data_IF_503412864209
#
_entry.id   IF_503412864209
#
_cell.length_a   1.000
_cell.length_b   1.000
_cell.length_c   1.000
_cell.angle_alpha   90.00
_cell.angle_beta   90.00
_cell.angle_gamma   90.00
#
_symmetry.space_group_name_H-M   'P 1'
#
loop_
_entity.id
_entity.type
_entity.pdbx_description
1 polymer ?
#
# COMPACT_ATOMS: atom_id res chain seq x y z
N UNK A 1 -81.58 47.62 15.67
CA UNK A 1 -80.23 48.19 15.03
C UNK A 1 -78.98 47.54 15.35
N UNK A 2 -78.57 46.46 14.14
CA UNK A 2 -77.45 45.28 13.91
C UNK A 2 -76.12 46.58 14.26
N UNK A 3 -75.38 45.74 14.58
CA UNK A 3 -73.77 46.55 14.66
C UNK A 3 -73.04 44.98 14.79
N UNK A 4 -72.74 44.62 13.86
CA UNK A 4 -71.94 43.28 14.13
C UNK A 4 -70.47 43.72 14.09
N UNK A 5 -69.43 42.48 15.62
CA UNK A 5 -68.55 43.04 15.88
C UNK A 5 -67.88 42.02 15.48
N UNK A 6 -66.88 41.82 14.04
CA UNK A 6 -65.76 41.04 13.95
C UNK A 6 -64.88 40.81 14.69
N UNK A 7 -64.89 39.75 15.35
CA UNK A 7 -63.50 39.37 16.22
C UNK A 7 -62.67 38.53 15.22
N UNK A 8 -61.79 39.01 14.89
CA UNK A 8 -60.88 38.17 14.17
C UNK A 8 -59.60 37.54 15.18
N UNK A 9 -60.01 36.10 15.62
CA UNK A 9 -58.74 35.72 16.25
C UNK A 9 -58.08 35.44 15.25
N UNK A 10 -56.61 36.24 15.64
CA UNK A 10 -55.14 35.73 15.16
C UNK A 10 -54.54 34.77 16.23
N UNK A 11 -54.59 33.72 15.84
CA UNK A 11 -53.42 32.38 16.48
C UNK A 11 -52.31 32.87 15.92
N UNK A 12 -51.63 33.16 17.03
CA UNK A 12 -50.16 33.41 16.88
C UNK A 12 -49.37 31.80 16.95
N UNK A 13 -49.20 31.25 16.08
CA UNK A 13 -48.32 29.90 15.99
C UNK A 13 -46.79 30.69 16.32
N UNK A 14 -46.69 31.02 17.31
CA UNK A 14 -45.12 31.01 17.67
C UNK A 14 -44.20 29.91 18.54
N UNK A 15 -43.37 28.87 17.93
CA UNK A 15 -43.23 27.88 18.41
C UNK A 15 -43.00 26.59 18.01
N UNK A 16 -42.13 26.35 16.98
CA UNK A 16 -41.60 25.16 16.67
C UNK A 16 -40.30 25.23 15.80
N UNK A 17 -39.69 26.58 15.71
CA UNK A 17 -38.77 26.57 14.60
C UNK A 17 -37.51 26.87 15.40
N UNK A 18 -37.48 26.72 16.87
CA UNK A 18 -35.93 26.97 17.69
C UNK A 18 -35.97 25.59 17.99
N UNK A 19 -36.35 24.58 18.29
CA UNK A 19 -35.99 23.27 18.72
C UNK A 19 -35.46 22.44 17.32
N UNK A 20 -35.62 22.14 16.25
CA UNK A 20 -35.31 22.09 15.76
C UNK A 20 -33.66 21.99 14.86
N UNK A 21 -33.66 23.50 15.01
CA UNK A 21 -32.30 24.33 14.70
C UNK A 21 -31.57 23.82 16.08
N UNK A 22 -31.73 23.84 17.03
CA UNK A 22 -31.33 23.25 18.16
C UNK A 22 -30.58 21.96 18.09
N UNK A 23 -31.59 21.04 17.54
CA UNK A 23 -31.39 19.60 17.76
C UNK A 23 -30.12 19.49 16.35
N UNK A 24 -30.72 19.98 15.01
CA UNK A 24 -29.77 20.19 14.01
C UNK A 24 -27.96 20.54 14.06
N UNK A 25 -28.33 21.89 14.67
CA UNK A 25 -26.89 22.15 15.35
C UNK A 25 -25.88 21.65 16.20
N UNK A 26 -26.64 21.18 17.04
CA UNK A 26 -26.35 20.09 18.18
C UNK A 26 -25.52 18.91 17.54
N UNK A 27 -26.00 18.03 16.18
CA UNK A 27 -26.06 16.73 16.10
C UNK A 27 -25.06 17.72 15.21
N UNK A 28 -25.04 18.80 14.08
CA UNK A 28 -23.65 18.63 13.61
C UNK A 28 -22.45 19.48 14.11
N UNK A 29 -22.74 19.99 15.35
CA UNK A 29 -21.26 20.49 15.97
C UNK A 29 -21.18 19.19 16.88
N UNK A 30 -21.84 18.07 17.11
CA UNK A 30 -21.15 16.52 17.34
C UNK A 30 -20.74 16.33 16.27
N UNK A 31 -20.90 16.24 15.30
CA UNK A 31 -20.03 15.96 14.25
C UNK A 31 -18.75 16.74 14.00
N UNK A 32 -18.52 17.98 14.24
CA UNK A 32 -17.23 18.15 15.11
C UNK A 32 -16.78 16.93 16.31
N UNK A 33 -16.81 15.80 15.44
CA UNK A 33 -16.16 15.02 16.67
C UNK A 33 -14.97 15.05 16.57
N UNK A 34 -14.40 15.17 18.00
CA UNK A 34 -12.84 14.55 18.53
C UNK A 34 -12.68 13.05 17.99
N UNK A 35 -11.47 13.94 17.16
CA UNK A 35 -11.36 12.33 16.44
C UNK A 35 -10.85 11.08 17.50
N UNK A 36 -11.27 10.08 17.58
CA UNK A 36 -10.83 8.84 19.20
C UNK A 36 -10.41 7.74 18.42
N UNK A 37 -10.08 7.65 17.38
CA UNK A 37 -9.76 6.72 16.46
C UNK A 37 -8.06 6.02 17.04
N UNK A 38 -8.09 4.86 17.90
CA UNK A 38 -6.60 4.54 18.05
C UNK A 38 -5.47 4.58 16.96
N UNK A 39 -4.94 4.91 17.65
CA UNK A 39 -2.80 4.90 16.63
C UNK A 39 -1.68 4.29 18.04
N UNK A 40 -1.38 3.01 17.74
CA UNK A 40 -0.75 2.27 18.39
C UNK A 40 0.64 1.36 17.96
N UNK A 41 1.89 2.23 18.12
CA UNK A 41 2.73 1.39 17.02
C UNK A 41 3.39 0.76 18.13
N UNK A 42 4.61 -0.33 17.58
CA UNK A 42 4.78 -1.29 18.74
C UNK A 42 6.49 -1.90 17.61
N UNK A 43 7.79 -1.21 17.67
CA UNK A 43 8.69 -1.73 17.25
C UNK A 43 10.02 -0.60 17.03
N UNK A 44 10.83 -0.60 16.09
CA UNK A 44 11.97 -0.01 16.23
C UNK A 44 12.00 1.48 15.19
N UNK A 45 12.18 2.63 16.04
CA UNK A 45 12.04 3.92 15.10
C UNK A 45 12.37 3.55 13.57
N UNK A 46 11.59 4.34 12.76
CA UNK A 46 11.97 4.19 11.22
C UNK A 46 11.70 5.38 10.52
N UNK A 47 12.69 5.93 9.56
CA UNK A 47 12.87 7.43 9.76
C UNK A 47 11.63 8.25 8.20
N UNK A 48 10.85 6.98 7.68
CA UNK A 48 9.74 7.72 6.66
C UNK A 48 11.09 7.83 5.16
N UNK A 49 9.97 8.81 4.28
CA UNK A 49 10.69 8.68 2.83
C UNK A 49 11.63 10.07 3.05
N UNK A 50 10.85 11.01 3.85
CA UNK A 50 11.18 12.55 3.75
C UNK A 50 12.85 12.38 4.42
N UNK A 51 13.41 11.32 4.75
CA UNK A 51 15.07 11.47 4.90
C UNK A 51 15.67 10.65 3.52
N UNK A 52 14.71 9.86 3.16
CA UNK A 52 15.79 9.43 1.67
C UNK A 52 15.82 10.80 0.71
N UNK A 53 15.00 11.74 1.33
CA UNK A 53 14.67 13.27 0.54
C UNK A 53 15.54 14.39 0.87
N UNK A 54 16.00 14.32 1.65
CA UNK A 54 17.17 15.12 2.49
C UNK A 54 18.64 14.59 2.01
N UNK A 55 18.99 13.35 1.70
CA UNK A 55 20.07 12.93 0.98
C UNK A 55 20.65 13.58 -0.90
N UNK A 56 21.54 14.46 -0.71
CA UNK A 56 21.86 15.11 -2.25
C UNK A 56 21.74 13.98 -3.13
N UNK A 57 21.50 14.19 -4.12
CA UNK A 57 21.53 13.54 -5.38
C UNK A 57 20.60 12.41 -5.76
N UNK A 58 20.03 11.63 -4.83
CA UNK A 58 19.45 10.80 -4.86
C UNK A 58 17.88 10.64 -5.20
N UNK A 59 16.89 10.60 -5.90
CA UNK A 59 16.28 10.27 -6.15
C UNK A 59 15.41 9.09 -5.22
N UNK A 60 14.15 9.35 -4.63
CA UNK A 60 13.37 8.56 -4.47
C UNK A 60 12.22 7.43 -5.61
N UNK A 61 12.45 6.19 -5.21
CA UNK A 61 11.09 5.24 -6.08
C UNK A 61 10.45 4.81 -5.59
N UNK A 62 9.17 4.86 -5.57
CA UNK A 62 8.13 4.23 -4.60
C UNK A 62 7.18 3.24 -6.00
N UNK A 63 7.20 2.26 -5.20
CA UNK A 63 6.42 1.16 -6.08
C UNK A 63 4.96 0.79 -5.15
N UNK A 64 3.94 1.28 -5.78
CA UNK A 64 2.60 0.77 -5.17
C UNK A 64 1.80 -0.37 -6.08
N UNK A 65 1.84 -1.48 -5.14
CA UNK A 65 1.10 -2.37 -5.65
C UNK A 65 -0.41 -2.39 -4.77
N UNK A 66 -1.60 -2.41 -5.28
CA UNK A 66 -3.04 -2.85 -5.12
C UNK A 66 -3.24 -4.25 -4.57
N UNK A 67 -4.35 -4.28 -3.62
CA UNK A 67 -5.20 -5.65 -3.43
C UNK A 67 -5.72 -6.20 -4.31
N UNK A 68 -7.09 -6.88 -3.41
CA UNK A 68 -7.93 -7.21 -4.20
C UNK A 68 -8.58 -6.40 -4.78
N UNK A 69 -9.38 -6.88 -6.01
CA UNK A 69 -10.71 -6.00 -6.77
C UNK A 69 -10.33 -5.38 -8.14
N UNK A 70 -10.86 -5.49 -8.77
CA UNK A 70 -10.81 -4.77 -10.53
C UNK A 70 -10.15 -3.36 -10.13
N UNK A 71 -8.74 -2.85 -10.57
CA UNK A 71 -8.19 -1.42 -10.15
C UNK A 71 -8.24 -1.15 -11.90
N UNK A 72 -8.02 -0.04 -12.30
CA UNK A 72 -7.82 0.81 -13.75
C UNK A 72 -6.46 1.74 -13.19
N UNK A 73 -5.58 2.04 -13.88
CA UNK A 73 -4.75 2.87 -14.14
C UNK A 73 -4.87 4.80 -13.56
N UNK A 74 -4.80 5.10 -12.22
CA UNK A 74 -5.05 5.89 -11.29
C UNK A 74 -5.39 5.63 -9.74
N UNK A 75 -5.59 4.42 -9.67
CA UNK A 75 -6.46 4.00 -8.14
C UNK A 75 -6.01 4.56 -7.45
N UNK A 76 -4.15 4.59 -7.51
CA UNK A 76 -3.57 5.57 -6.07
C UNK A 76 -3.53 6.80 -6.06
N UNK A 77 -4.18 7.37 -7.02
CA UNK A 77 -4.13 9.30 -6.98
C UNK A 77 -4.50 9.94 -5.59
N UNK A 78 -5.27 9.46 -4.93
CA UNK A 78 -5.63 10.41 -3.44
C UNK A 78 -4.38 10.08 -2.66
N UNK A 79 -3.92 8.80 -2.88
CA UNK A 79 -2.62 8.46 -1.83
C UNK A 79 -1.68 9.37 -2.22
N UNK A 80 -1.29 9.19 -3.75
CA UNK A 80 -0.60 10.14 -4.27
C UNK A 80 -0.19 11.56 -3.49
N UNK A 81 -0.93 11.98 -3.83
CA UNK A 81 -1.39 13.77 -4.26
C UNK A 81 -1.52 13.82 -2.38
N UNK A 82 -1.62 13.18 -1.35
CA UNK A 82 -1.06 13.10 -0.09
C UNK A 82 0.25 12.93 0.43
N UNK A 83 0.17 12.16 -0.07
CA UNK A 83 2.08 11.53 0.25
C UNK A 83 2.53 12.79 -0.43
N UNK A 84 2.50 13.40 -1.43
CA UNK A 84 3.46 14.44 -1.49
C UNK A 84 2.93 15.62 -1.22
N UNK A 85 1.80 16.27 -0.87
CA UNK A 85 1.77 17.36 -0.08
C UNK A 85 2.36 16.84 0.93
N UNK A 86 2.33 16.00 1.42
CA UNK A 86 3.09 15.43 3.14
C UNK A 86 4.33 15.94 3.20
N UNK A 87 4.94 15.54 2.06
CA UNK A 87 6.59 15.38 1.44
C UNK A 87 6.96 16.79 0.99
N UNK A 88 6.36 17.95 0.90
CA UNK A 88 6.17 19.20 0.38
C UNK A 88 6.57 18.85 -1.11
N UNK A 89 6.47 18.23 -1.72
CA UNK A 89 6.45 17.29 -3.25
C UNK A 89 5.66 18.25 -4.28
N UNK A 90 5.22 19.74 -4.51
CA UNK A 90 4.60 20.45 -4.32
C UNK A 90 4.24 20.46 -6.46
N UNK A 91 5.33 19.78 -7.20
CA UNK A 91 5.90 20.68 -8.29
C UNK A 91 5.63 18.62 -9.08
N UNK A 92 4.94 18.77 -10.15
CA UNK A 92 4.44 17.10 -10.71
C UNK A 92 4.82 17.76 -12.73
N UNK A 93 5.03 16.03 -12.90
CA UNK A 93 4.87 16.28 -14.25
C UNK A 93 3.74 16.54 -14.81
N UNK A 94 3.68 16.68 -16.19
CA UNK A 94 2.23 16.97 -16.49
C UNK A 94 1.53 15.67 -17.62
N UNK A 95 2.43 14.98 -17.32
CA UNK A 95 2.01 13.28 -18.08
C UNK A 95 2.76 12.21 -17.18
N UNK A 96 1.86 11.43 -17.34
CA UNK A 96 2.06 9.96 -16.67
C UNK A 96 2.71 9.05 -17.89
N UNK A 97 3.89 8.53 -17.69
CA UNK A 97 4.56 7.71 -18.23
C UNK A 97 3.62 6.21 -18.28
N UNK A 98 3.28 5.20 -19.26
CA UNK A 98 2.29 3.96 -18.97
C UNK A 98 3.09 3.10 -19.63
N UNK A 99 3.79 2.24 -19.29
CA UNK A 99 4.71 0.46 -19.35
C UNK A 99 3.57 -0.93 -19.71
N UNK A 100 3.49 -0.89 -20.26
CA UNK A 100 2.81 -2.24 -20.58
C UNK A 100 4.04 -3.65 -20.33
N UNK A 101 3.80 -4.33 -19.40
CA UNK A 101 4.69 -5.26 -18.45
C UNK A 101 4.62 -6.36 -19.67
N UNK A 102 5.82 -6.97 -19.70
CA UNK A 102 6.03 -8.29 -20.78
C UNK A 102 7.01 -9.33 -20.01
N UNK A 103 6.77 -10.12 -20.39
CA UNK A 103 7.79 -11.09 -19.32
C UNK A 103 8.03 -12.52 -21.00
N UNK A 104 8.98 -12.73 -21.32
CA UNK A 104 9.49 -14.00 -22.20
C UNK A 104 8.50 -15.52 -21.49
N UNK A 105 8.66 -15.29 -20.30
CA UNK A 105 8.36 -16.66 -20.05
C UNK A 105 6.16 -16.54 -20.21
N UNK A 106 5.97 -15.54 -20.35
CA UNK A 106 4.52 -15.15 -20.63
C UNK A 106 4.06 -14.26 -21.77
N UNK A 107 4.17 -14.55 -23.06
CA UNK A 107 3.93 -13.72 -24.01
C UNK A 107 3.00 -13.53 -24.46
N UNK A 108 2.23 -14.12 -24.19
CA UNK A 108 0.67 -14.29 -24.71
C UNK A 108 -0.31 -13.54 -23.14
N UNK A 109 0.47 -13.45 -21.81
CA UNK A 109 -0.28 -12.96 -21.06
C UNK A 109 -0.22 -11.25 -20.98
N UNK A 110 -1.43 -10.47 -20.46
CA UNK A 110 -1.24 -9.04 -19.94
C UNK A 110 -1.02 -8.84 -18.49
N UNK A 111 0.15 -8.56 -18.29
CA UNK A 111 0.92 -8.62 -17.15
C UNK A 111 0.52 -7.44 -16.43
N UNK A 112 -0.13 -6.48 -17.27
CA UNK A 112 -0.36 -4.97 -16.62
C UNK A 112 0.27 -4.06 -17.08
N UNK A 113 0.13 -3.03 -16.56
CA UNK A 113 0.33 -1.71 -16.54
C UNK A 113 1.02 -0.98 -15.03
N UNK A 114 2.30 -0.55 -15.95
CA UNK A 114 3.39 0.27 -14.26
C UNK A 114 2.98 1.67 -15.32
N UNK A 115 2.63 2.49 -14.50
CA UNK A 115 2.03 4.25 -14.78
C UNK A 115 3.05 4.93 -13.60
N UNK A 116 4.34 5.63 -14.17
CA UNK A 116 4.97 6.53 -13.59
C UNK A 116 4.53 8.20 -13.25
N UNK A 117 4.53 8.67 -12.13
CA UNK A 117 4.64 9.72 -11.91
C UNK A 117 5.81 10.65 -11.65
N UNK A 118 6.33 11.41 -12.20
CA UNK A 118 7.74 12.21 -11.27
C UNK A 118 6.90 13.83 -11.02
N UNK A 119 7.86 13.58 -9.16
CA UNK A 119 7.12 14.48 -8.44
C UNK A 119 8.43 15.07 -7.41
N UNK A 120 8.50 16.60 -7.54
CA UNK A 120 9.21 17.40 -6.87
C UNK A 120 8.79 18.05 -6.28
N UNK A 121 10.19 19.07 -5.47
CA UNK A 121 9.62 20.54 -4.74
C UNK A 121 9.84 21.42 -5.58
N UNK A 122 9.45 22.74 -4.66
CA UNK A 122 9.04 23.90 -5.53
C UNK A 122 10.81 24.43 -6.51
N UNK A 123 11.79 24.18 -5.24
CA UNK A 123 13.47 24.46 -6.14
C UNK A 123 13.82 23.43 -6.63
N UNK A 124 13.22 21.93 -6.86
CA UNK A 124 14.04 20.85 -8.02
C UNK A 124 14.92 20.38 -7.40
N UNK A 125 15.42 20.68 -6.00
CA UNK A 125 16.30 19.43 -5.44
C UNK A 125 16.00 18.67 -4.64
N UNK A 126 14.74 17.96 -4.59
CA UNK A 126 14.18 17.03 -4.25
C UNK A 126 13.42 16.26 -5.20
N UNK A 127 13.50 14.85 -5.39
CA UNK A 127 12.95 14.02 -6.44
C UNK A 127 12.17 13.07 -5.99
N UNK A 128 11.16 12.53 -6.56
CA UNK A 128 10.10 11.25 -6.04
C UNK A 128 9.83 10.63 -7.82
N UNK A 129 10.21 9.43 -8.02
CA UNK A 129 9.16 8.69 -9.10
C UNK A 129 8.13 7.42 -8.05
N UNK A 130 7.11 8.07 -8.15
CA UNK A 130 6.08 7.40 -8.06
C UNK A 130 5.12 6.18 -9.01
N UNK A 131 5.93 5.00 -9.19
CA UNK A 131 5.38 3.84 -9.90
C UNK A 131 3.97 3.43 -9.17
N UNK A 132 3.03 2.79 -10.14
CA UNK A 132 1.60 2.49 -10.05
C UNK A 132 1.59 0.88 -10.74
N UNK A 133 1.46 -0.22 -10.11
CA UNK A 133 1.34 -1.26 -10.80
C UNK A 133 -0.48 -1.77 -10.55
N UNK A 134 -0.81 -1.91 -12.16
CA UNK A 134 -2.28 -2.38 -11.90
C UNK A 134 -1.73 -3.84 -13.07
N UNK A 135 -2.47 -4.75 -12.27
CA UNK A 135 -2.31 -6.50 -12.67
C UNK A 135 -3.39 -6.67 -12.88
N UNK A 136 -4.66 -6.50 -12.22
CA UNK A 136 -5.86 -6.87 -12.61
C UNK A 136 -6.02 -7.51 -13.97
N UNK A 137 -5.69 -6.90 -15.26
CA UNK A 137 -5.56 -7.67 -16.38
C UNK A 137 -5.38 -9.16 -16.28
N UNK A 138 -4.63 -9.89 -15.39
CA UNK A 138 -4.30 -11.00 -14.95
C UNK A 138 -5.59 -11.71 -14.19
N UNK A 139 -6.34 -10.71 -13.76
CA UNK A 139 -7.48 -11.74 -12.99
C UNK A 139 -8.86 -11.47 -13.25
N UNK A 140 -9.14 -10.71 -13.79
CA UNK A 140 -10.04 -10.22 -14.87
C UNK A 140 -11.09 -11.56 -15.49
N UNK A 141 -10.11 -11.77 -16.17
CA UNK A 141 -10.74 -13.29 -17.25
C UNK A 141 -11.56 -13.70 -16.24
N UNK A 142 -10.83 -14.13 -15.30
CA UNK A 142 -10.94 -15.11 -14.09
C UNK A 142 -12.43 -15.31 -13.04
N UNK A 143 -12.31 -13.57 -12.93
CA UNK A 143 -13.87 -13.44 -12.39
C UNK A 143 -15.03 -12.87 -13.26
N UNK A 144 -15.34 -13.31 -15.17
CA UNK A 144 -15.80 -13.10 -15.70
C UNK A 144 -16.92 -14.30 -15.56
N UNK A 145 -16.24 -15.57 -15.15
CA UNK A 145 -17.15 -16.47 -15.08
C UNK A 145 -18.07 -16.42 -13.70
N UNK A 146 -17.89 -15.66 -12.83
CA UNK A 146 -19.37 -15.68 -11.94
C UNK A 146 -19.47 -13.74 -11.94
N UNK A 147 -19.49 -13.87 -13.33
CA UNK A 147 -20.59 -12.01 -13.55
C UNK A 147 -22.04 -12.30 -13.99
N UNK A 148 -21.99 -13.37 -14.35
CA UNK A 148 -23.43 -13.87 -14.20
C UNK A 148 -24.32 -13.40 -13.14
N UNK A 149 -23.91 -13.95 -12.12
CA UNK A 149 -24.50 -13.51 -11.15
C UNK A 149 -24.84 -12.48 -10.18
N UNK A 150 -24.10 -11.50 -10.90
CA UNK A 150 -24.55 -9.98 -10.57
C UNK A 150 -25.22 -9.37 -12.14
N UNK A 151 -25.93 -10.02 -12.53
CA UNK A 151 -26.57 -9.31 -13.70
C UNK A 151 -27.58 -10.71 -14.08
N UNK A 152 -28.53 -9.84 -14.81
CA UNK A 152 -29.71 -10.62 -15.54
C UNK A 152 -30.71 -11.07 -14.76
N UNK A 153 -31.26 -12.75 -14.42
CA UNK A 153 -31.79 -13.16 -13.24
C UNK A 153 -31.82 -12.81 -12.34
N UNK A 154 -30.35 -13.15 -11.24
CA UNK A 154 -30.41 -13.30 -9.96
C UNK A 154 -30.28 -11.32 -9.55
N UNK A 155 -30.18 -10.28 -10.54
CA UNK A 155 -29.77 -9.04 -9.95
C UNK A 155 -30.85 -8.49 -9.44
N UNK A 156 -32.15 -9.14 -10.48
CA UNK A 156 -33.32 -7.92 -10.49
C UNK A 156 -34.01 -8.32 -9.07
N UNK A 157 -33.95 -9.44 -8.10
CA UNK A 157 -34.74 -10.25 -7.23
C UNK A 157 -33.62 -9.94 -6.50
N UNK A 158 -32.56 -9.56 -6.57
CA UNK A 158 -31.60 -9.08 -4.74
C UNK A 158 -32.09 -7.29 -4.50
N UNK A 159 -31.94 -7.67 -3.27
CA UNK A 159 -32.02 -5.76 -2.42
C UNK A 159 -31.01 -5.12 -3.28
N UNK A 160 -31.28 -4.13 -2.80
CA UNK A 160 -30.46 -3.10 -3.05
C UNK A 160 -28.60 -3.03 -2.73
N UNK A 161 -28.51 -3.40 -1.10
CA UNK A 161 -27.62 -3.45 -0.11
C UNK A 161 -27.07 -4.29 -0.84
N UNK A 162 -27.90 -6.03 -0.70
CA UNK A 162 -27.50 -7.21 -0.96
C UNK A 162 -26.62 -7.02 -2.39
N UNK A 163 -27.06 -6.70 -3.37
CA UNK A 163 -26.78 -6.76 -4.95
C UNK A 163 -25.28 -5.71 -4.45
N UNK A 164 -25.25 -4.38 -4.10
CA UNK A 164 -23.54 -4.21 -3.59
C UNK A 164 -22.99 -4.52 -3.05
N UNK A 165 -23.39 -5.53 -1.69
CA UNK A 165 -22.08 -6.03 -1.46
C UNK A 165 -22.01 -7.76 -2.34
N UNK A 166 -22.58 -8.14 -2.90
CA UNK A 166 -22.26 -9.04 -3.92
C UNK A 166 -21.93 -8.76 -5.18
N UNK A 167 -21.62 -7.30 -5.77
CA UNK A 167 -21.05 -6.90 -6.74
C UNK A 167 -19.29 -6.55 -6.28
N UNK A 168 -19.23 -6.26 -4.95
CA UNK A 168 -17.82 -6.25 -4.10
C UNK A 168 -17.55 -7.91 -3.65
N UNK A 169 -18.79 -8.67 -3.35
CA UNK A 169 -17.93 -9.66 -3.08
C UNK A 169 -17.08 -10.31 -4.33
N UNK A 170 -17.86 -10.56 -5.43
CA UNK A 170 -17.71 -11.46 -6.80
C UNK A 170 -16.16 -10.26 -7.44
N UNK A 171 -16.05 -9.31 -7.20
CA UNK A 171 -15.17 -8.41 -7.78
C UNK A 171 -14.09 -8.68 -6.71
N UNK A 172 -14.05 -8.51 -5.41
CA UNK A 172 -12.45 -8.75 -4.37
C UNK A 172 -12.47 -10.52 -3.81
N UNK A 173 -13.29 -11.35 -3.82
CA UNK A 173 -13.14 -12.48 -2.99
C UNK A 173 -12.56 -13.24 -3.97
N UNK A 174 -12.69 -13.48 -5.32
CA UNK A 174 -11.97 -14.53 -6.19
C UNK A 174 -10.48 -14.32 -6.48
N UNK A 175 -10.18 -13.00 -6.01
CA UNK A 175 -8.34 -12.82 -6.41
C UNK A 175 -7.59 -13.19 -5.65
N UNK A 176 -7.71 -13.80 -4.48
CA UNK A 176 -7.03 -14.42 -3.13
C UNK A 176 -7.07 -16.11 -3.94
N UNK A 177 -8.02 -16.44 -4.62
CA UNK A 177 -8.11 -17.83 -4.55
C UNK A 177 -7.49 -18.26 -6.57
N UNK A 178 -7.51 -16.90 -7.08
CA UNK A 178 -6.89 -17.12 -8.44
C UNK A 178 -5.41 -16.82 -8.21
N UNK A 179 -4.77 -15.80 -7.13
CA UNK A 179 -3.35 -15.78 -6.80
C UNK A 179 -2.83 -17.46 -6.40
N UNK A 180 -4.02 -18.12 -5.87
CA UNK A 180 -2.83 -19.02 -5.06
C UNK A 180 -3.32 -20.47 -6.14
N UNK A 181 -3.89 -19.98 -7.38
CA UNK A 181 -3.80 -21.30 -8.44
C UNK A 181 -3.19 -20.33 -9.72
N UNK A 182 -2.99 -20.78 -10.68
CA UNK A 182 -2.22 -20.51 -12.15
C UNK A 182 -1.56 -19.26 -12.12
N UNK A 183 -2.23 -18.41 -11.58
CA UNK A 183 -2.34 -16.69 -11.83
C UNK A 183 -0.98 -16.80 -11.04
N UNK A 184 -0.84 -17.14 -10.01
CA UNK A 184 0.45 -17.02 -8.82
C UNK A 184 1.55 -16.39 -9.37
N UNK A 185 2.23 -16.94 -10.50
CA UNK A 185 3.07 -16.94 -11.22
C UNK A 185 3.75 -15.58 -12.11
N UNK A 186 1.88 -15.47 -13.19
CA UNK A 186 1.78 -14.07 -13.78
C UNK A 186 1.99 -13.12 -13.08
N UNK A 187 1.85 -13.37 -11.74
CA UNK A 187 1.15 -12.00 -10.64
C UNK A 187 2.57 -11.60 -10.10
N UNK A 188 3.73 -12.69 -10.22
CA UNK A 188 4.66 -12.65 -9.79
C UNK A 188 5.61 -11.71 -10.92
N UNK A 189 5.66 -12.63 -11.85
CA UNK A 189 6.51 -11.93 -12.89
C UNK A 189 5.64 -10.27 -13.69
N UNK A 190 4.28 -10.06 -13.08
CA UNK A 190 3.93 -8.69 -13.29
C UNK A 190 5.17 -7.93 -12.38
N UNK A 191 4.79 -8.39 -10.71
CA UNK A 191 5.61 -7.75 -9.72
C UNK A 191 7.09 -7.18 -10.44
N UNK A 192 7.73 -8.57 -10.55
CA UNK A 192 9.26 -8.39 -10.89
C UNK A 192 9.99 -7.34 -12.02
N UNK A 193 8.49 -7.62 -13.09
CA UNK A 193 8.74 -6.57 -14.24
C UNK A 193 8.84 -4.95 -13.85
N UNK A 194 7.81 -4.92 -12.67
CA UNK A 194 7.19 -3.39 -12.36
C UNK A 194 9.07 -3.58 -11.35
N UNK A 195 9.00 -3.78 -10.92
CA UNK A 195 10.72 -3.80 -9.78
C UNK A 195 11.51 -3.45 -10.49
N UNK A 196 11.77 -4.30 -11.89
CA UNK A 196 12.96 -3.83 -12.86
C UNK A 196 12.67 -2.76 -13.48
N UNK A 197 11.85 -2.15 -14.03
CA UNK A 197 11.90 -1.14 -14.39
C UNK A 197 11.60 0.21 -13.32
N UNK A 198 11.68 0.53 -12.01
CA UNK A 198 11.52 0.98 -11.19
C UNK A 198 13.10 0.68 -10.92
N UNK A 199 13.96 -0.31 -10.35
CA UNK A 199 15.03 -0.60 -10.68
C UNK A 199 16.51 0.24 -11.88
N UNK A 200 15.73 0.42 -12.98
CA UNK A 200 16.82 0.16 -14.01
C UNK A 200 16.72 1.66 -14.66
N UNK A 201 15.88 2.34 -14.34
CA UNK A 201 15.66 3.87 -15.44
C UNK A 201 15.38 5.12 -14.21
N UNK A 202 15.58 6.20 -14.86
CA UNK A 202 15.43 7.47 -14.54
C UNK A 202 14.37 8.07 -14.95
N UNK A 203 14.08 9.51 -15.10
CA UNK A 203 12.86 9.76 -15.12
C UNK A 203 12.65 9.80 -16.91
N UNK A 204 13.88 10.75 -17.34
CA UNK A 204 14.43 10.46 -18.43
C UNK A 204 14.85 9.49 -19.55
N UNK A 205 15.21 8.70 -18.83
CA UNK A 205 15.06 7.32 -19.22
C UNK A 205 14.33 6.19 -19.19
N UNK A 206 13.33 6.41 -18.85
CA UNK A 206 11.84 5.94 -19.03
C UNK A 206 11.14 5.66 -20.31
N UNK A 207 10.68 5.35 -21.14
CA UNK A 207 10.03 5.42 -22.53
C UNK A 207 8.83 5.71 -22.06
N UNK A 208 7.69 6.64 -22.90
CA UNK A 208 6.45 7.35 -22.59
C UNK A 208 5.94 6.29 -22.54
N UNK A 209 5.84 5.29 -23.79
CA UNK A 209 5.20 3.55 -23.65
C UNK A 209 5.66 3.04 -23.93
N UNK A 210 5.67 1.60 -23.42
CA UNK A 210 6.78 0.44 -23.88
C UNK A 210 5.82 -0.99 -23.94
N UNK A 211 6.49 -1.62 -24.71
CA UNK A 211 6.14 -3.03 -24.99
C UNK A 211 6.97 -4.12 -24.47
N UNK A 212 8.65 -3.19 -24.10
CA UNK A 212 9.66 -4.35 -24.37
C UNK A 212 9.90 -4.92 -22.26
N UNK A 213 10.35 -6.09 -22.63
CA UNK A 213 11.03 -6.52 -22.02
C UNK A 213 11.87 -5.81 -21.00
N UNK A 214 12.13 -5.46 -19.66
CA UNK A 214 12.50 -4.73 -18.73
C UNK A 214 13.98 -5.69 -18.69
N UNK A 215 14.83 -4.95 -18.75
CA UNK A 215 16.66 -6.35 -18.39
C UNK A 215 17.13 -4.95 -17.50
N UNK A 216 17.87 -5.33 -16.48
CA UNK A 216 18.97 -4.83 -15.82
C UNK A 216 20.10 -4.49 -17.21
N UNK A 217 20.55 -3.48 -17.13
CA UNK A 217 21.66 -3.08 -18.10
C UNK A 217 22.39 -1.81 -17.24
N UNK A 218 23.66 -1.06 -18.56
CA UNK A 218 24.38 -0.24 -17.26
C UNK A 218 23.48 0.83 -16.67
N UNK A 219 22.53 1.35 -17.59
CA UNK A 219 21.46 2.68 -16.42
C UNK A 219 21.19 2.09 -15.10
N UNK A 220 20.97 0.91 -14.48
CA UNK A 220 20.58 0.40 -13.43
C UNK A 220 21.49 0.64 -12.55
N UNK A 221 22.80 0.34 -13.30
CA UNK A 221 24.00 -0.16 -12.19
C UNK A 221 24.36 1.57 -12.12
N UNK A 222 24.35 3.03 -13.01
CA UNK A 222 24.66 4.08 -13.10
C UNK A 222 23.62 5.11 -12.05
N UNK A 223 22.44 4.37 -11.56
CA UNK A 223 21.48 5.21 -10.83
C UNK A 223 21.17 4.38 -9.28
N UNK A 224 21.60 3.31 -9.14
CA UNK A 224 21.84 2.41 -8.15
C UNK A 224 21.77 2.77 -7.09
N UNK A 225 23.68 3.60 -6.87
CA UNK A 225 24.10 4.18 -5.85
C UNK A 225 23.35 5.24 -5.38
N UNK A 226 22.71 6.25 -5.83
CA UNK A 226 22.06 7.35 -5.66
C UNK A 226 20.84 6.93 -5.46
N UNK A 227 20.17 5.88 -5.97
CA UNK A 227 18.58 5.74 -6.13
C UNK A 227 18.17 5.21 -4.73
N UNK A 228 16.77 5.70 -3.82
CA UNK A 228 16.44 4.75 -2.94
C UNK A 228 15.10 4.61 -3.39
N UNK A 229 14.58 3.17 -2.97
CA UNK A 229 13.20 2.56 -2.84
C UNK A 229 12.74 2.28 -2.12
N UNK A 230 11.27 2.85 -2.19
CA UNK A 230 10.20 2.13 -1.42
C UNK A 230 9.53 1.27 -1.87
N UNK A 231 8.35 0.18 -1.05
CA UNK A 231 7.85 -0.80 -1.29
C UNK A 231 6.26 0.01 -0.84
N UNK A 232 5.01 0.37 -1.33
CA UNK A 232 4.01 0.70 -0.90
C UNK A 232 2.56 -0.62 -1.13
N UNK A 233 1.79 -0.96 -0.16
CA UNK A 233 1.18 -2.22 -0.95
C UNK A 233 -0.26 -2.06 0.36
N UNK A 234 -1.23 -2.66 -0.66
CA UNK A 234 -2.71 -2.68 -0.06
C UNK A 234 -2.99 -4.05 -0.13
N UNK A 235 -3.31 -4.80 0.72
CA UNK A 235 -4.07 -6.16 1.79
C UNK A 235 -3.32 -7.08 0.72
N UNK A 236 -3.90 -8.21 -1.02
CA UNK A 236 -3.28 -9.33 -1.03
C UNK A 236 -2.24 -8.47 -1.85
N UNK A 237 -2.16 -7.08 -2.23
CA UNK A 237 -0.86 -6.27 -3.07
C UNK A 237 0.47 -6.66 -1.71
N UNK A 238 0.29 -6.95 -0.68
CA UNK A 238 1.31 -7.26 0.90
C UNK A 238 2.02 -9.04 0.14
N UNK A 239 0.80 -9.32 0.02
CA UNK A 239 1.39 -11.29 -0.11
C UNK A 239 2.66 -10.74 -1.86
N UNK A 240 1.99 -10.24 -2.86
CA UNK A 240 2.55 -10.20 -4.06
C UNK A 240 3.76 -9.73 -3.73
N UNK A 241 3.68 -8.57 -2.94
CA UNK A 241 5.54 -7.68 -2.76
C UNK A 241 6.65 -9.03 -2.02
N UNK A 242 5.71 -9.84 -1.24
CA UNK A 242 6.64 -10.40 -0.06
C UNK A 242 7.43 -11.81 -1.37
N UNK A 243 6.28 -12.06 -1.81
CA UNK A 243 6.54 -13.44 -3.03
C UNK A 243 7.03 -13.11 -3.94
N UNK A 244 7.04 -11.91 -4.68
CA UNK A 244 7.87 -11.05 -5.50
C UNK A 244 9.36 -10.69 -5.76
N UNK A 245 9.52 -10.18 -3.73
CA UNK A 245 10.99 -9.90 -3.45
C UNK A 245 11.70 -11.27 -3.23
N UNK A 246 10.88 -12.48 -2.39
CA UNK A 246 11.72 -14.01 -2.70
C UNK A 246 11.49 -14.25 -4.00
N UNK A 247 11.05 -14.45 -4.78
CA UNK A 247 11.43 -14.57 -6.02
C UNK A 247 12.41 -14.04 -7.04
N UNK A 248 12.57 -12.09 -6.99
CA UNK A 248 13.79 -11.63 -6.93
C UNK A 248 15.12 -12.57 -6.30
N UNK A 249 15.15 -12.51 -5.33
CA UNK A 249 16.45 -13.29 -4.12
C UNK A 249 16.62 -14.87 -5.23
N UNK A 250 15.69 -15.49 -5.07
CA UNK A 250 16.01 -16.83 -5.63
C UNK A 250 16.96 -16.86 -7.49
N UNK A 251 15.63 -15.72 -7.99
CA UNK A 251 16.53 -15.39 -9.25
C UNK A 251 17.82 -14.58 -9.36
N UNK A 252 18.29 -14.25 -8.47
CA UNK A 252 19.96 -13.11 -8.14
C UNK A 252 20.26 -14.28 -7.54
N UNK A 253 20.25 -14.94 -6.77
CA UNK A 253 20.83 -16.32 -5.98
C UNK A 253 21.64 -17.48 -7.35
N UNK A 254 20.58 -17.69 -7.98
CA UNK A 254 21.14 -18.45 -9.46
C UNK A 254 21.64 -17.86 -10.53
N UNK A 255 21.76 -16.31 -10.62
CA UNK A 255 22.68 -15.88 -11.32
C UNK A 255 23.88 -15.63 -10.59
N UNK A 256 24.38 -15.68 -9.30
CA UNK A 256 25.31 -15.07 -8.44
C UNK A 256 25.79 -16.60 -8.25
N UNK A 257 25.23 -17.65 -8.60
CA UNK A 257 26.04 -18.86 -8.21
C UNK A 257 26.51 -19.73 -9.42
N UNK A 258 25.97 -19.14 -10.77
CA UNK A 258 26.59 -19.19 -11.99
C UNK A 258 27.94 -18.47 -12.30
N UNK A 259 27.19 -17.90 -13.62
CA UNK A 259 28.30 -17.24 -14.71
C UNK A 259 27.73 -15.93 -14.76
N UNK A 260 27.84 -14.98 -13.04
CA UNK A 260 27.39 -13.52 -13.93
C UNK A 260 27.81 -12.98 -14.78
N UNK A 261 27.26 -11.70 -15.21
CA UNK A 261 28.04 -11.06 -16.13
C UNK A 261 28.75 -9.78 -15.15
N UNK A 262 29.39 -8.97 -15.84
CA UNK A 262 29.76 -8.07 -14.96
C UNK A 262 28.81 -6.72 -14.81
N UNK A 263 28.27 -7.03 -15.27
CA UNK A 263 26.98 -5.61 -15.48
C UNK A 263 25.92 -6.79 -13.75
N UNK A 264 25.76 -7.70 -14.55
CA UNK A 264 25.05 -8.79 -12.91
C UNK A 264 25.70 -8.40 -11.85
N UNK A 265 27.03 -8.83 -11.83
CA UNK A 265 27.70 -8.49 -10.99
C UNK A 265 27.54 -7.48 -9.47
N UNK A 266 28.03 -6.49 -10.43
CA UNK A 266 27.87 -5.38 -10.11
C UNK A 266 26.50 -4.62 -9.83
N UNK A 267 25.40 -4.65 -10.08
CA UNK A 267 23.80 -4.73 -9.25
C UNK A 267 23.92 -5.54 -8.80
N UNK A 268 23.97 -6.73 -8.36
CA UNK A 268 23.88 -7.59 -7.33
C UNK A 268 24.45 -6.85 -6.16
N UNK A 269 25.80 -6.48 -6.16
CA UNK A 269 26.64 -5.89 -5.06
C UNK A 269 26.23 -4.45 -5.00
N UNK A 270 25.97 -3.66 -5.59
CA UNK A 270 25.25 -2.53 -5.14
C UNK A 270 23.58 -2.42 -4.68
N UNK A 271 23.07 -3.46 -5.06
CA UNK A 271 21.52 -3.86 -4.50
C UNK A 271 21.56 -4.45 -3.07
N UNK A 272 22.74 -5.23 -2.77
CA UNK A 272 22.98 -5.69 -1.47
C UNK A 272 23.05 -5.15 -0.34
N UNK A 273 23.35 -3.28 -1.07
CA UNK A 273 23.78 -2.55 0.11
C UNK A 273 22.62 -1.48 0.30
N UNK A 274 21.50 -1.73 -0.59
CA UNK A 274 19.87 -0.76 -0.21
C UNK A 274 19.31 -1.52 0.72
N UNK A 275 18.30 -0.73 1.31
CA UNK A 275 17.79 -0.40 2.62
C UNK A 275 16.27 -0.08 2.03
N UNK A 276 15.48 -1.31 1.88
CA UNK A 276 14.22 -1.07 1.36
C UNK A 276 13.05 -1.24 1.83
N UNK A 277 12.11 0.03 2.76
CA UNK A 277 11.20 0.18 3.07
C UNK A 277 9.56 -0.61 2.70
N UNK A 278 9.41 -1.06 3.30
CA UNK A 278 8.01 -1.69 2.65
C UNK A 278 6.64 -1.28 3.74
N UNK A 279 5.61 -0.42 3.64
CA UNK A 279 4.58 0.15 4.11
C UNK A 279 3.32 -0.61 3.61
N UNK A 280 2.87 -1.81 4.13
CA UNK A 280 1.89 -2.70 4.13
C UNK A 280 0.63 -2.43 5.04
N UNK A 281 -0.19 -1.53 3.96
CA UNK A 281 -1.81 -0.94 4.45
C UNK A 281 -2.69 -2.08 4.38
N UNK A 282 -3.37 -2.91 5.37
CA UNK A 282 -4.41 -3.51 5.37
C UNK A 282 -3.37 -5.12 5.58
N UNK A 283 -2.70 -5.17 5.90
CA UNK A 283 -1.30 -6.33 5.90
C UNK A 283 -2.24 -7.72 6.19
N UNK A 284 -1.96 -8.46 5.09
CA UNK A 284 -3.16 -9.40 4.99
C UNK A 284 -1.52 -11.37 4.92
N UNK A 285 -0.61 -10.59 5.21
CA UNK A 285 0.53 -11.56 5.15
C UNK A 285 0.18 -12.85 5.48
N UNK A 286 0.00 -12.56 7.13
CA UNK A 286 -0.30 -14.09 7.70
C UNK A 286 -1.81 -15.12 7.39
N UNK A 287 -2.78 -14.27 6.99
CA UNK A 287 -3.81 -14.97 6.83
C UNK A 287 -3.62 -15.56 4.55
N UNK A 288 -2.35 -15.23 4.24
CA UNK A 288 -2.44 -15.45 3.08
C UNK A 288 -1.13 -16.31 2.92
N UNK A 289 -0.88 -16.36 3.99
CA UNK A 289 0.64 -17.74 4.20
C UNK A 289 -0.32 -19.07 4.14
N UNK A 290 -1.51 -19.04 4.55
CA UNK A 290 -2.08 -20.22 5.06
C UNK A 290 -2.57 -21.17 3.48
N UNK A 291 -1.89 -22.38 3.70
CA UNK A 291 -1.81 -22.73 2.08
C UNK A 291 -0.16 -22.75 1.29
N UNK A 292 0.38 -21.89 1.91
CA UNK A 292 1.97 -21.43 0.91
C UNK A 292 2.84 -22.39 1.45
N UNK A 293 3.70 -22.58 0.28
CA UNK A 293 5.21 -23.17 0.80
C UNK A 293 6.17 -22.41 1.61
N UNK A 294 7.08 -22.37 2.40
CA UNK A 294 7.51 -21.74 3.25
C UNK A 294 8.87 -21.39 2.24
N UNK A 295 9.36 -19.85 2.27
CA UNK A 295 10.95 -19.70 1.73
C UNK A 295 11.80 -20.73 1.50
N UNK A 296 12.67 -21.06 0.76
CA UNK A 296 13.36 -21.56 0.08
C UNK A 296 14.76 -21.69 1.74
N UNK A 297 14.69 -20.03 2.14
CA UNK A 297 16.26 -19.96 3.34
C UNK A 297 15.00 -18.90 4.29
N UNK A 298 14.57 -20.11 5.58
CA UNK A 298 14.21 -19.87 6.69
C UNK A 298 15.00 -20.01 7.89
N UNK A 299 14.78 -19.08 8.82
CA UNK A 299 15.36 -19.21 10.38
C UNK A 299 16.78 -18.92 10.21
N UNK A 300 17.43 -18.75 9.24
CA UNK A 300 18.81 -18.11 9.23
C UNK A 300 19.48 -16.26 8.89
N UNK A 301 18.66 -15.68 9.46
CA UNK A 301 18.50 -14.34 9.56
C UNK A 301 20.00 -14.11 9.76
N UNK A 302 20.42 -14.27 10.85
CA UNK A 302 21.76 -13.91 11.77
C UNK A 302 22.72 -14.23 10.48
N UNK A 303 22.55 -15.28 9.92
CA UNK A 303 23.60 -16.10 8.72
C UNK A 303 23.80 -15.32 7.84
N UNK A 304 22.46 -14.27 7.66
CA UNK A 304 22.86 -13.61 5.97
C UNK A 304 22.74 -12.24 6.16
N UNK A 305 22.07 -12.26 7.58
CA UNK A 305 22.05 -10.35 7.96
C UNK A 305 22.81 -9.32 8.70
N UNK A 306 24.08 -10.34 9.50
CA UNK A 306 25.10 -9.87 10.20
C UNK A 306 26.48 -9.57 9.58
N UNK A 307 26.59 -8.44 9.44
CA UNK A 307 28.54 -8.33 8.96
C UNK A 307 29.55 -9.30 9.12
N UNK A 308 29.84 -9.86 7.91
CA UNK A 308 31.21 -11.09 8.50
C UNK A 308 30.62 -12.70 8.71
N UNK A 309 29.03 -12.95 8.98
CA UNK A 309 28.50 -13.57 8.83
C UNK A 309 28.58 -14.55 7.27
N UNK A 310 28.62 -16.14 7.69
CA UNK A 310 28.70 -17.49 5.95
C UNK A 310 27.97 -17.05 5.38
N UNK A 311 26.95 -16.57 4.98
CA UNK A 311 26.28 -16.22 4.31
C UNK A 311 25.94 -14.55 3.97
N UNK A 312 26.45 -13.75 4.51
CA UNK A 312 26.42 -12.38 4.38
C UNK A 312 26.19 -11.89 3.11
N UNK A 313 27.11 -12.12 2.62
CA UNK A 313 27.56 -11.62 0.61
C UNK A 313 26.43 -12.39 0.12
N UNK A 314 25.60 -13.46 0.29
CA UNK A 314 24.37 -14.09 -0.24
C UNK A 314 22.64 -13.41 -0.10
N UNK A 315 22.89 -12.54 0.48
CA UNK A 315 21.33 -11.49 0.91
C UNK A 315 21.22 -10.56 -0.20
N UNK A 316 19.78 -10.79 -0.03
CA UNK A 316 19.29 -9.84 -1.16
C UNK A 316 19.54 -8.45 -1.43
N UNK A 317 19.57 -7.66 -0.04
CA UNK A 317 19.51 -6.07 0.75
C UNK A 317 19.90 -6.28 1.84
N UNK A 318 20.67 -4.98 2.21
CA UNK A 318 20.97 -4.54 3.51
C UNK A 318 20.01 -5.16 4.31
N UNK A 319 18.80 -4.48 4.29
CA UNK A 319 17.67 -4.44 5.02
C UNK A 319 16.10 -4.49 4.44
N UNK A 320 15.42 -4.92 5.01
CA UNK A 320 14.05 -4.87 4.64
C UNK A 320 13.50 -4.05 5.51
N UNK A 321 12.65 -3.08 6.23
CA UNK A 321 11.89 -2.33 7.24
C UNK A 321 10.58 -2.49 6.64
N UNK A 322 9.64 -2.78 7.01
CA UNK A 322 8.33 -3.77 7.09
C UNK A 322 7.51 -2.95 8.08
N UNK A 323 6.76 -1.51 7.76
CA UNK A 323 5.96 -1.30 8.19
C UNK A 323 4.43 -1.89 8.07
N UNK A 324 4.06 -2.63 8.38
CA UNK A 324 2.67 -3.25 8.78
C UNK A 324 1.60 -2.75 9.24
N UNK A 325 0.92 -1.84 8.71
CA UNK A 325 -0.37 -1.21 9.21
C UNK A 325 -1.89 -2.48 9.44
N UNK A 326 -2.44 -2.32 10.50
CA UNK A 326 -3.47 -3.06 10.47
C UNK A 326 -4.11 -2.51 11.74
N UNK A 327 -5.82 -2.21 11.09
CA UNK A 327 -6.63 -1.54 11.71
C UNK A 327 -7.32 -2.61 12.84
N UNK A 328 -7.43 -2.78 13.90
CA UNK A 328 -7.75 -4.13 14.57
C UNK A 328 -9.74 -4.20 14.46
N UNK A 329 -10.23 -3.25 13.52
CA UNK A 329 -11.69 -3.55 13.20
C UNK A 329 -11.56 -4.24 11.73
N UNK A 330 -10.32 -4.35 11.11
CA UNK A 330 -10.35 -5.10 9.63
C UNK A 330 -10.51 -6.43 9.97
N UNK A 331 -11.28 -7.10 9.67
CA UNK A 331 -11.51 -8.37 9.81
C UNK A 331 -10.53 -9.32 8.69
N UNK A 332 -9.45 -8.61 7.86
CA UNK A 332 -8.92 -8.67 7.23
C UNK A 332 -7.34 -8.61 7.39
N UNK A 333 -7.04 -7.95 8.34
CA UNK A 333 -5.76 -7.27 8.55
C UNK A 333 -5.00 -8.06 9.76
N UNK A 334 -3.62 -8.40 9.81
CA UNK A 334 -2.95 -8.99 10.80
C UNK A 334 -1.81 -8.31 10.86
N UNK A 335 -1.29 -7.46 12.57
CA UNK A 335 -0.07 -8.12 13.26
C UNK A 335 0.95 -9.01 12.62
N UNK A 336 2.17 -8.76 12.18
CA UNK A 336 2.89 -9.62 11.77
C UNK A 336 4.07 -9.94 13.46
N UNK A 337 3.33 -11.20 13.96
CA UNK A 337 4.16 -11.57 14.77
C UNK A 337 6.05 -11.67 14.64
N UNK A 338 6.91 -11.50 15.85
CA UNK A 338 8.38 -12.41 15.77
C UNK A 338 8.54 -13.52 15.10
N UNK A 339 7.77 -14.71 15.88
CA UNK A 339 7.90 -16.21 15.38
C UNK A 339 7.39 -15.98 13.58
N UNK A 340 6.66 -15.41 13.31
CA UNK A 340 6.22 -15.26 11.60
C UNK A 340 7.53 -14.70 10.66
N UNK A 341 8.14 -14.37 11.18
CA UNK A 341 9.55 -13.19 10.14
C UNK A 341 10.34 -14.53 10.52
N UNK A 342 10.62 -14.79 11.87
CA UNK A 342 11.66 -15.78 11.90
C UNK A 342 11.19 -17.41 10.74
N UNK A 343 10.13 -17.63 10.16
CA UNK A 343 9.28 -18.83 9.78
C UNK A 343 8.87 -19.03 8.31
N UNK A 344 8.49 -17.41 8.32
CA UNK A 344 7.96 -17.26 6.99
C UNK A 344 7.91 -16.23 6.25
N UNK A 345 9.02 -15.67 6.61
CA UNK A 345 10.21 -14.89 5.72
C UNK A 345 11.56 -14.87 5.06
N UNK A 346 11.57 -15.08 3.94
CA UNK A 346 13.41 -15.16 3.40
C UNK A 346 14.39 -14.15 4.49
N UNK A 347 14.89 -15.32 4.86
CA UNK A 347 16.01 -14.64 5.81
C UNK A 347 17.41 -14.10 4.71
N UNK A 348 17.22 -14.14 3.29
CA UNK A 348 17.74 -13.07 2.30
C UNK A 348 17.39 -11.84 2.31
N UNK A 349 16.27 -11.69 2.71
CA UNK A 349 15.41 -10.34 2.78
C UNK A 349 16.02 -9.29 4.02
N UNK A 350 16.84 -9.96 4.73
CA UNK A 350 17.32 -9.34 6.14
C UNK A 350 15.73 -8.58 6.90
N UNK A 351 14.49 -9.16 6.59
CA UNK A 351 13.37 -8.01 7.37
C UNK A 351 13.05 -8.03 8.62
N UNK A 352 13.12 -6.42 9.47
CA UNK A 352 12.54 -6.29 9.98
C UNK A 352 11.35 -5.83 10.29
N UNK A 353 10.28 -6.18 11.76
CA UNK A 353 8.55 -5.60 11.21
C UNK A 353 8.51 -4.46 12.15
N UNK A 354 7.89 -3.36 12.19
CA UNK A 354 6.98 -2.91 12.93
C UNK A 354 5.54 -3.04 13.03
N UNK A 355 5.11 -3.04 13.80
CA UNK A 355 3.61 -3.26 13.60
C UNK A 355 3.05 -1.68 14.16
N UNK A 356 1.96 -1.49 12.96
CA UNK A 356 1.38 -0.10 13.46
C UNK A 356 -0.04 -1.01 13.90
N UNK A 357 -0.99 -0.71 14.59
CA UNK A 357 -2.06 -0.91 15.12
C UNK A 357 -2.67 0.61 15.03
N UNK A 358 -3.85 0.61 13.69
CA UNK A 358 -4.28 2.26 13.62
C UNK A 358 -5.61 2.18 13.08
N UNK A 359 -6.68 2.82 13.91
CA UNK A 359 -7.87 2.64 13.65
C UNK A 359 -8.23 3.86 12.44
N UNK A 360 -8.45 3.27 11.12
CA UNK A 360 -8.55 4.02 10.22
C UNK A 360 -10.42 4.35 9.92
N UNK A 361 -11.14 2.96 10.26
CA UNK A 361 -12.57 3.60 10.58
C UNK A 361 -13.13 4.51 11.51
N UNK A 362 -13.72 4.69 11.42
CA UNK A 362 -14.19 5.97 12.61
C UNK A 362 -15.09 4.87 13.51
N UNK A 363 -14.75 4.61 14.83
CA UNK A 363 -15.50 4.09 16.33
C UNK A 363 -16.97 4.88 16.46
N UNK A 364 -17.91 4.25 16.47
CA UNK A 364 -19.18 4.79 16.94
C UNK A 364 -19.79 4.08 18.20
N UNK A 365 -19.71 4.71 19.14
CA UNK A 365 -20.52 4.24 20.36
C UNK A 365 -22.20 3.89 20.67
N UNK A 366 -22.81 2.81 20.00
CA UNK A 366 -23.86 2.30 20.07
C UNK A 366 -24.64 2.53 21.53
N UNK A 367 -25.11 3.41 21.59
CA UNK A 367 -25.84 3.74 23.29
C UNK A 367 -25.92 3.02 24.19
N UNK A 368 -24.54 2.11 24.69
CA UNK A 368 -24.59 1.17 25.67
C UNK A 368 -24.57 -0.44 25.00
N UNK A 369 -25.01 -0.76 23.77
CA UNK A 369 -25.43 -1.62 23.11
C UNK A 369 -23.04 -1.79 22.66
N UNK A 370 -22.66 -1.44 23.00
CA UNK A 370 -20.90 -1.56 22.36
C UNK A 370 -20.52 -0.36 21.40
N UNK A 371 -19.26 -0.76 21.33
CA UNK A 371 -18.68 0.38 20.21
C UNK A 371 -18.55 -0.93 18.81
N UNK A 372 -19.02 0.29 17.56
CA UNK A 372 -19.08 -0.09 16.52
C UNK A 372 -18.09 0.41 15.25
N UNK A 373 -17.52 0.12 14.58
CA UNK A 373 -16.25 0.40 13.10
C UNK A 373 -16.90 -0.35 11.84
N UNK A 374 -16.89 0.48 11.24
CA UNK A 374 -17.55 -0.47 9.58
C UNK A 374 -16.35 -0.82 9.30
N UNK A 375 -16.32 -2.52 9.17
CA UNK A 375 -15.05 -3.43 8.75
C UNK A 375 -14.44 -2.94 7.37
N UNK A 376 -15.28 -2.72 6.24
CA UNK A 376 -15.49 -2.48 4.76
C UNK A 376 -14.02 -1.01 5.20
N UNK A 377 -14.81 0.00 5.89
CA UNK A 377 -14.04 1.02 6.13
C UNK A 377 -12.43 0.86 6.57
N UNK A 378 -12.69 0.07 7.78
CA UNK A 378 -11.62 -0.75 8.25
C UNK A 378 -10.50 -1.14 7.47
N UNK A 379 -10.94 -1.68 6.80
CA UNK A 379 -9.84 -2.45 5.19
C UNK A 379 -9.40 -1.53 4.01
N UNK A 380 -10.38 -0.43 3.99
CA UNK A 380 -10.23 0.12 2.38
C UNK A 380 -9.45 1.60 2.87
N UNK A 381 -9.38 2.34 4.66
CA UNK A 381 -9.63 3.46 4.05
C UNK A 381 -8.38 4.26 4.72
N UNK A 382 -6.70 2.97 4.74
CA UNK A 382 -5.57 3.34 5.23
C UNK A 382 -4.99 4.26 4.06
N UNK A 383 -5.17 4.10 2.90
CA UNK A 383 -4.77 5.70 1.83
C UNK A 383 -4.94 6.71 1.76
N UNK A 384 -6.39 7.19 2.90
CA UNK A 384 -6.80 8.09 2.78
C UNK A 384 -6.92 8.94 3.91
N UNK A 385 -6.34 8.01 5.23
CA UNK A 385 -5.78 8.14 6.36
C UNK A 385 -4.93 9.45 6.46
N UNK A 386 -4.62 10.55 7.28
CA UNK A 386 -3.65 11.26 7.22
C UNK A 386 -2.60 10.92 8.23
N UNK A 387 -2.66 10.23 8.97
CA UNK A 387 -1.50 9.14 10.21
C UNK A 387 -0.68 8.40 9.06
N UNK A 388 -2.07 7.78 8.44
CA UNK A 388 -1.17 6.22 8.05
C UNK A 388 -0.29 7.31 6.96
N UNK A 389 -0.86 8.20 5.92
CA UNK A 389 0.48 8.88 5.22
C UNK A 389 1.72 9.66 5.58
N UNK A 390 1.28 10.49 7.03
CA UNK A 390 2.40 11.25 7.90
C UNK A 390 3.38 10.10 8.60
N UNK A 391 3.07 9.00 8.77
CA UNK A 391 4.11 7.83 8.92
C UNK A 391 4.68 7.23 7.85
N UNK A 392 3.83 7.25 6.60
CA UNK A 392 4.96 6.67 5.74
C UNK A 392 6.04 7.82 5.01
N UNK A 393 5.24 8.85 4.88
CA UNK A 393 5.93 10.21 4.65
C UNK A 393 7.55 10.91 5.36
N UNK A 394 7.07 10.62 7.21
CA UNK A 394 7.50 11.11 8.17
C UNK A 394 8.11 10.49 9.26
N UNK A 395 8.04 8.90 9.49
CA UNK A 395 8.09 7.95 9.86
C UNK A 395 8.05 8.34 11.70
N UNK A 396 8.37 7.10 12.12
CA UNK A 396 8.59 7.73 14.28
C UNK A 396 9.68 7.71 14.74
N UNK A 397 9.81 8.67 15.84
CA UNK A 397 11.28 8.07 16.65
C UNK A 397 12.54 9.35 15.71
N UNK A 398 12.19 9.63 14.46
CA UNK A 398 12.86 10.71 14.31
C UNK A 398 12.35 12.19 14.09
N UNK A 399 13.67 13.39 13.83
CA UNK A 399 13.45 15.02 13.45
C UNK A 399 12.25 15.15 12.72
N UNK A 400 11.84 14.32 11.68
CA UNK A 400 11.07 14.64 10.59
C UNK A 400 9.74 14.16 11.15
N UNK A 401 9.33 13.04 11.94
CA UNK A 401 8.42 12.97 12.75
C UNK A 401 6.95 14.42 12.88
N UNK A 402 5.89 13.91 11.94
CA UNK A 402 5.02 15.17 11.94
C UNK A 402 4.37 15.09 13.37
N UNK A 403 4.00 16.52 13.39
CA UNK A 403 3.27 16.57 14.43
C UNK A 403 1.48 15.78 14.99
N UNK A 404 1.01 15.64 13.84
CA UNK A 404 -0.12 15.05 13.87
C UNK A 404 -0.08 13.47 13.84
N UNK A 405 1.74 12.82 14.01
CA UNK A 405 1.96 11.48 14.44
C UNK A 405 2.01 11.51 15.67
N UNK A 406 2.82 12.52 16.39
CA UNK A 406 2.76 13.24 17.64
C UNK A 406 2.21 13.20 18.43
N UNK A 407 1.03 13.55 18.09
CA UNK A 407 0.07 14.22 18.73
C UNK A 407 -1.37 12.83 19.32
N UNK A 408 -0.82 12.18 17.95
CA UNK A 408 -2.61 11.20 17.38
C UNK A 408 -1.87 9.34 17.70
N UNK A 409 -0.33 9.31 17.93
CA UNK A 409 -0.19 7.89 17.83
C UNK A 409 0.89 7.70 19.08
N UNK A 410 0.77 6.55 19.95
CA UNK A 410 1.34 6.50 20.55
C UNK A 410 2.69 5.24 20.34
N UNK A 411 3.75 5.30 20.60
CA UNK A 411 4.60 4.50 20.08
C UNK A 411 5.17 3.97 21.54
N UNK A 412 5.62 2.28 21.50
CA UNK A 412 6.77 2.13 22.30
C UNK A 412 7.65 1.06 21.56
N UNK A 413 9.00 1.82 21.92
CA UNK A 413 10.08 1.34 21.38
C UNK A 413 10.73 -0.24 21.78
N UNK A 414 11.22 -0.95 20.38
CA UNK A 414 11.96 -1.90 20.77
C UNK A 414 13.31 -1.38 20.88
N UNK A 415 14.37 -1.95 21.79
CA UNK A 415 15.67 -1.64 21.96
C UNK A 415 16.56 -2.70 21.79
N UNK A 416 16.14 -3.50 21.36
CA UNK A 416 16.90 -4.94 21.18
C UNK A 416 16.96 -5.47 19.36
#
# INVERSE_FOLDING_TARGET
MKKLILFSISLTISGCASFGEGIATAVLKKQEQEDVRACKINGKSFPGMQNSLEMPGDTVKVLMVHGVGTHVPGYSTQFQEKLAAELNLTVKSSRYKEINLVDTEFPDTKLGILRVRRLLNEDQSQEMLFYELTWSAITNPEKEKIKYDTSGEYSYDRAEVNQMLKQFSNDTSPDPMIYQGKSHDEMLASFRKAFCWMVGRNWGDLPETSNDNCVINKQAIKYLPDDEYAIVSHSLGSRIVMDGMQSIANRVSKVANGDPTSIESQFIKGFQRKQIPFYLMSNQLPLLEMGQKPPEVINQKDQYCIPGSEHYEQRLVDKTSIMAFSDPNDLLSYAIPQQFVQSHLDSRLCAEVTNININVAPVIDMFGMGSFANPLTAHTGYDSDDRVVALIAKGIGTKNMSELVKERCRWTEFVD
#
